data_IF_088595313511
#
_entry.id   IF_088595313511
#
_cell.length_a   1.000
_cell.length_b   1.000
_cell.length_c   1.000
_cell.angle_alpha   90.00
_cell.angle_beta   90.00
_cell.angle_gamma   90.00
#
_symmetry.space_group_name_H-M   'P 1'
#
loop_
_entity.id
_entity.type
_entity.pdbx_description
1 polymer ?
#
# COMPACT_ATOMS: atom_id res chain seq x y z
N UNK A 1 -13.87 1.34 7.65
CA UNK A 1 -14.71 0.16 6.80
C UNK A 1 -13.81 0.13 5.45
N UNK A 2 -14.15 -1.19 4.82
CA UNK A 2 -13.09 -1.75 3.58
C UNK A 2 -13.49 -1.36 2.71
N UNK A 3 -14.42 -0.55 2.29
CA UNK A 3 -14.89 -0.34 0.74
C UNK A 3 -13.59 0.76 -0.06
N UNK A 4 -12.82 1.46 0.50
CA UNK A 4 -11.78 1.82 -0.18
C UNK A 4 -10.77 0.86 -0.79
N UNK A 5 -10.18 -0.30 0.44
CA UNK A 5 -9.24 -1.27 0.12
C UNK A 5 -9.91 -2.21 -1.33
N UNK A 6 -11.23 -2.81 -1.05
CA UNK A 6 -11.72 -3.56 -2.07
C UNK A 6 -11.69 -2.97 -3.16
N UNK A 7 -11.66 -1.91 -3.62
CA UNK A 7 -11.42 -1.17 -4.87
C UNK A 7 -10.10 -0.66 -5.34
N UNK A 8 -8.75 -1.05 -4.77
CA UNK A 8 -7.75 -0.43 -4.34
C UNK A 8 -6.47 -0.67 -5.76
N UNK A 9 -7.00 -2.06 -6.40
CA UNK A 9 -5.85 -2.92 -7.24
C UNK A 9 -5.48 -1.69 -8.57
N UNK A 10 -6.42 -0.65 -9.16
CA UNK A 10 -5.80 -0.62 -10.03
C UNK A 10 -4.94 0.80 -9.84
N UNK A 11 -5.40 1.34 -8.85
CA UNK A 11 -4.06 2.16 -8.50
C UNK A 11 -2.95 1.68 -8.13
N UNK A 12 -2.13 1.06 -7.44
CA UNK A 12 -0.82 0.26 -7.50
C UNK A 12 -0.26 -0.36 -9.08
N UNK A 13 -1.18 -0.76 -9.81
CA UNK A 13 -0.85 -1.15 -11.35
C UNK A 13 -0.87 -0.01 -12.75
N UNK A 14 -1.59 1.03 -12.21
CA UNK A 14 -1.08 2.34 -13.04
C UNK A 14 0.19 2.76 -12.75
N UNK A 15 0.24 3.26 -11.77
CA UNK A 15 1.69 3.40 -10.81
C UNK A 15 2.88 2.35 -10.52
N UNK A 16 2.87 1.07 -11.36
CA UNK A 16 3.46 0.25 -10.90
C UNK A 16 4.95 0.73 -11.10
N UNK A 17 5.32 1.21 -12.25
CA UNK A 17 6.55 1.84 -12.27
C UNK A 17 7.44 2.75 -11.63
N UNK A 18 6.79 3.33 -10.54
CA UNK A 18 7.17 4.37 -8.98
C UNK A 18 6.32 4.11 -7.99
N UNK A 19 7.05 2.89 -6.91
CA UNK A 19 6.47 2.16 -6.30
C UNK A 19 5.86 3.33 -5.28
N UNK A 20 6.95 4.04 -5.06
CA UNK A 20 6.70 5.33 -3.93
C UNK A 20 5.99 6.04 -3.90
N UNK A 21 5.15 6.45 -5.49
CA UNK A 21 3.98 6.97 -5.40
C UNK A 21 3.07 6.55 -5.75
N UNK A 22 2.75 4.81 -6.30
CA UNK A 22 1.86 3.77 -6.25
C UNK A 22 1.41 3.81 -4.79
N UNK A 23 2.25 3.68 -3.95
CA UNK A 23 1.74 3.34 -2.22
C UNK A 23 0.98 4.41 -1.60
N UNK A 24 1.99 6.42 -2.24
CA UNK A 24 1.44 7.46 -2.00
C UNK A 24 -0.41 7.80 -2.24
N UNK A 25 -0.63 7.51 -3.73
CA UNK A 25 -1.59 7.48 -4.28
C UNK A 25 -2.41 6.88 -3.90
N UNK A 26 -2.22 5.61 -3.45
CA UNK A 26 -3.19 4.54 -2.67
C UNK A 26 -4.03 4.95 -1.26
N UNK A 27 -3.02 5.65 -0.91
CA UNK A 27 -3.20 6.58 0.64
C UNK A 27 -4.33 7.59 -0.04
N UNK A 28 -4.21 8.33 -0.88
CA UNK A 28 -5.31 9.36 -1.53
C UNK A 28 -6.29 8.84 -1.83
N UNK A 29 -6.11 7.98 -2.39
CA UNK A 29 -7.59 7.37 -2.84
C UNK A 29 -8.35 6.58 -2.36
N UNK A 30 -7.74 6.26 -0.97
CA UNK A 30 -8.89 6.30 -0.12
C UNK A 30 -9.18 6.95 0.81
N UNK A 31 -8.31 8.00 0.67
CA UNK A 31 -9.21 9.31 1.46
C UNK A 31 -10.17 10.00 1.01
N UNK A 32 -10.35 10.01 -0.18
CA UNK A 32 -11.81 10.28 -0.99
C UNK A 32 -13.35 9.55 -0.43
N UNK A 33 -12.78 8.84 0.33
CA UNK A 33 -13.99 8.21 0.71
C UNK A 33 -14.43 7.67 2.34
N UNK A 34 -13.30 7.05 2.47
CA UNK A 34 -12.43 6.66 3.89
C UNK A 34 -11.45 7.13 4.58
N UNK A 35 -11.83 8.17 4.98
CA UNK A 35 -10.46 9.16 5.34
C UNK A 35 -9.83 8.49 6.93
N UNK A 36 -10.41 7.34 7.63
CA UNK A 36 -10.04 6.97 8.39
C UNK A 36 -8.32 6.43 8.92
N UNK A 37 -6.93 7.02 8.80
CA UNK A 37 -5.87 6.69 9.27
C UNK A 37 -5.30 5.39 8.99
N UNK A 38 -6.47 4.07 10.01
CA UNK A 38 -6.23 2.89 9.70
C UNK A 38 -6.60 2.68 8.62
N UNK A 39 -7.48 2.86 7.74
CA UNK A 39 -8.27 2.52 6.13
C UNK A 39 -7.32 3.04 5.24
N UNK A 40 -6.75 4.58 5.49
CA UNK A 40 -5.73 4.86 4.49
C UNK A 40 -4.24 3.92 4.68
N UNK A 41 -3.74 3.59 6.31
CA UNK A 41 -2.64 3.12 6.05
C UNK A 41 -2.84 1.62 5.45
N UNK A 42 -3.95 1.18 5.29
CA UNK A 42 -4.61 -0.29 4.96
C UNK A 42 -3.90 -0.36 3.61
N UNK A 43 -4.57 0.91 2.64
CA UNK A 43 -4.72 0.63 1.49
C UNK A 43 -3.23 0.81 0.99
N UNK A 44 -2.12 2.36 1.31
CA UNK A 44 -0.85 2.12 1.73
C UNK A 44 -0.13 0.96 1.68
N UNK A 45 -0.38 -0.31 2.94
CA UNK A 45 0.49 -1.28 3.08
C UNK A 45 0.02 -2.05 1.87
N UNK A 46 -1.17 -2.30 1.46
CA UNK A 46 -1.90 -3.66 0.48
C UNK A 46 -1.80 -2.68 -1.00
N UNK A 47 -1.30 -1.64 -1.46
CA UNK A 47 -0.47 -1.28 -2.62
C UNK A 47 0.76 -1.69 -2.55
N UNK A 48 1.84 -1.63 -1.70
CA UNK A 48 3.04 -2.25 -1.38
C UNK A 48 2.92 -3.67 -1.92
N UNK A 49 1.98 -4.45 -1.24
CA UNK A 49 1.99 -5.76 -1.30
C UNK A 49 1.70 -6.29 -2.66
N UNK A 50 0.47 -5.46 -3.65
CA UNK A 50 0.45 -5.46 -5.25
C UNK A 50 1.56 -5.21 -5.72
N UNK A 51 2.66 -3.93 -5.79
CA UNK A 51 3.73 -4.07 -6.42
C UNK A 51 4.39 -5.05 -5.86
N UNK A 52 4.62 -5.66 -4.69
CA UNK A 52 6.16 -6.46 -4.57
C UNK A 52 5.19 -7.56 -5.42
N UNK A 53 3.99 -8.08 -5.71
CA UNK A 53 3.56 -9.45 -6.16
C UNK A 53 3.48 -9.30 -7.95
N UNK A 54 3.38 -8.05 -8.32
CA UNK A 54 3.14 -7.23 -9.70
C UNK A 54 5.18 -7.63 -10.22
N UNK A 55 5.66 -7.54 -9.53
CA UNK A 55 7.03 -7.58 -9.41
C UNK A 55 8.07 -8.85 -9.31
N UNK A 56 6.73 -9.65 -8.84
CA UNK A 56 7.65 -11.41 -9.08
C UNK A 56 8.15 -11.58 -7.54
N UNK A 57 8.17 -10.92 -6.64
CA UNK A 57 8.19 -11.32 -5.03
C UNK A 57 7.33 -12.78 -4.90
N UNK A 58 8.51 -13.38 -4.09
CA UNK A 58 7.91 -14.32 -3.35
C UNK A 58 6.87 -14.35 -2.64
N UNK A 59 6.06 -14.94 -1.91
CA UNK A 59 4.53 -15.18 -1.17
C UNK A 59 5.56 -15.46 0.84
N UNK A 60 7.12 -15.72 0.40
CA UNK A 60 7.69 -15.74 1.83
C UNK A 60 8.10 -14.15 2.25
N UNK A 61 8.86 -13.77 1.15
CA UNK A 61 8.92 -12.42 0.85
C UNK A 61 8.11 -10.92 1.45
N UNK A 62 6.74 -11.59 0.68
CA UNK A 62 5.65 -10.99 0.62
C UNK A 62 5.18 -10.34 2.09
N UNK A 63 4.88 -11.59 2.81
CA UNK A 63 4.23 -12.30 3.95
C UNK A 63 5.34 -11.67 5.38
N UNK A 64 7.09 -11.11 4.65
CA UNK A 64 7.32 -10.95 5.48
C UNK A 64 6.92 -9.60 6.59
N UNK A 65 7.17 -9.36 7.89
CA UNK A 65 6.73 -8.33 8.65
C UNK A 65 7.23 -6.68 7.67
N UNK A 66 6.17 -6.11 8.04
CA UNK A 66 6.76 -4.56 7.30
C UNK A 66 6.78 -5.02 5.67
N UNK A 67 6.31 -5.26 5.15
CA UNK A 67 7.06 -5.43 3.85
C UNK A 67 6.74 -4.17 3.11
N UNK A 68 7.75 -3.78 2.27
CA UNK A 68 7.83 -2.65 0.82
C UNK A 68 8.86 -2.81 0.24
N UNK A 69 8.28 -2.57 -0.87
CA UNK A 69 9.11 -2.65 -2.11
C UNK A 69 10.19 -1.45 -2.24
N UNK A 70 9.91 -0.30 -1.38
CA UNK A 70 10.88 0.71 -1.40
C UNK A 70 11.78 1.09 0.21
N UNK A 71 12.91 0.89 -0.01
CA UNK A 71 13.73 0.67 1.39
C UNK A 71 13.23 1.82 2.22
N UNK A 72 13.15 1.86 3.71
CA UNK A 72 13.11 2.82 4.61
C UNK A 72 11.33 3.41 4.50
N UNK A 73 10.78 3.12 3.42
CA UNK A 73 9.39 3.94 3.37
C UNK A 73 8.63 4.06 4.38
N UNK A 74 8.56 2.88 5.55
CA UNK A 74 7.42 3.17 6.77
C UNK A 74 8.82 3.67 8.03
N UNK A 75 9.52 4.38 7.95
CA UNK A 75 10.40 5.17 8.73
C UNK A 75 10.03 6.50 8.52
N UNK A 76 9.78 6.97 6.93
CA UNK A 76 9.55 7.88 6.53
C UNK A 76 8.47 8.48 6.69
N UNK A 77 7.40 7.40 6.25
CA UNK A 77 5.83 7.64 6.46
C UNK A 77 5.41 6.53 7.00
N UNK A 78 5.27 6.54 8.52
CA UNK A 78 4.81 5.69 9.15
C UNK A 78 3.01 4.81 9.37
N UNK A 79 2.95 3.70 9.48
CA UNK A 79 1.28 3.24 9.41
C UNK A 79 0.83 3.68 10.37
N UNK A 80 -0.18 3.19 10.67
CA UNK A 80 -1.29 3.20 11.77
C UNK A 80 -0.68 2.46 12.69
N UNK A 81 -0.35 2.63 13.80
CA UNK A 81 -0.52 1.34 14.99
C UNK A 81 -0.83 -0.11 14.57
N UNK A 82 -2.63 0.09 14.23
CA UNK A 82 -2.83 -1.00 13.88
C UNK A 82 -3.05 -2.04 12.45
N UNK A 83 -2.04 -1.74 11.68
CA UNK A 83 -1.59 -1.80 10.66
C UNK A 83 -0.22 -2.40 10.56
#
# INVERSE_FOLDING_TARGET
>A
GNGSIMRLAPVPMFYRANPALAIHMAGESSRTTHGAETAVSACRYFAALIIGALNGDSKETLLAPHYTPVPNYWQQHPLHPDI
#
